data_IF_184032634518
#
_entry.id   IF_184032634518
#
_cell.length_a   1.000
_cell.length_b   1.000
_cell.length_c   1.000
_cell.angle_alpha   90.00
_cell.angle_beta   90.00
_cell.angle_gamma   90.00
#
_symmetry.space_group_name_H-M   'P 1'
#
loop_
_entity.id
_entity.type
_entity.pdbx_description
1 polymer ?
#
# COMPACT_ATOMS: atom_id res chain seq x y z
N UNK A 1 -28.50 20.95 -42.19
CA UNK A 1 -28.48 19.34 -41.10
C UNK A 1 -28.41 20.35 -39.92
N UNK A 2 -29.41 19.89 -39.44
CA UNK A 2 -29.28 20.44 -37.77
C UNK A 2 -28.70 19.16 -36.45
N UNK A 3 -27.54 19.03 -36.17
CA UNK A 3 -27.34 18.42 -35.31
C UNK A 3 -28.01 18.77 -33.92
N UNK A 4 -29.07 17.60 -33.47
CA UNK A 4 -29.06 18.08 -31.72
C UNK A 4 -28.40 17.12 -30.80
N UNK A 5 -27.36 17.36 -29.96
CA UNK A 5 -26.50 15.90 -29.48
C UNK A 5 -26.70 16.27 -28.29
N UNK A 6 -27.87 15.50 -27.57
CA UNK A 6 -28.24 15.37 -26.03
C UNK A 6 -27.16 14.67 -25.62
N UNK A 7 -26.20 14.90 -24.44
CA UNK A 7 -25.65 14.19 -24.10
C UNK A 7 -25.72 14.37 -22.35
N UNK A 8 -26.29 13.61 -22.13
CA UNK A 8 -26.48 13.23 -20.56
C UNK A 8 -25.33 13.56 -19.31
N UNK A 9 -25.89 14.23 -18.49
CA UNK A 9 -24.60 14.34 -17.09
C UNK A 9 -24.46 13.50 -16.45
N UNK A 10 -23.58 12.19 -16.95
CA UNK A 10 -23.81 11.38 -16.31
C UNK A 10 -22.93 11.69 -14.72
N UNK A 11 -23.79 11.94 -13.16
CA UNK A 11 -23.77 11.93 -11.82
C UNK A 11 -22.83 11.14 -11.77
N UNK A 12 -21.32 10.87 -11.12
CA UNK A 12 -21.00 10.01 -10.17
C UNK A 12 -21.22 10.24 -8.70
N UNK A 13 -21.89 9.60 -8.42
CA UNK A 13 -21.89 9.51 -6.86
C UNK A 13 -20.61 8.38 -5.84
N UNK A 14 -20.04 9.52 -5.35
CA UNK A 14 -19.18 8.94 -4.87
C UNK A 14 -19.29 8.23 -3.88
N UNK A 15 -19.58 6.42 -4.09
CA UNK A 15 -20.21 5.73 -2.62
C UNK A 15 -18.78 5.35 -2.18
N UNK A 16 -18.94 5.69 -0.71
CA UNK A 16 -17.87 5.23 0.09
C UNK A 16 -17.17 3.73 -0.10
N UNK A 17 -15.77 3.47 -0.85
CA UNK A 17 -15.42 2.46 -1.08
C UNK A 17 -14.46 2.07 0.17
N UNK A 18 -15.52 1.52 1.70
CA UNK A 18 -14.71 0.36 2.39
C UNK A 18 -14.38 -0.72 2.19
N UNK A 19 -13.37 -0.75 1.95
CA UNK A 19 -12.67 -2.24 1.45
C UNK A 19 -12.90 -3.08 3.16
N UNK A 20 -13.52 -3.79 3.76
CA UNK A 20 -13.52 -4.69 4.56
C UNK A 20 -12.50 -5.61 3.63
N UNK A 21 -11.57 -6.06 3.78
CA UNK A 21 -10.67 -7.42 3.65
C UNK A 21 -10.89 -8.20 4.27
N UNK A 22 -11.57 -9.51 3.63
CA UNK A 22 -11.99 -10.81 4.49
C UNK A 22 -10.57 -11.76 4.42
N UNK A 23 -10.27 -12.31 5.73
CA UNK A 23 -8.94 -13.21 5.56
C UNK A 23 -8.95 -13.94 4.70
N UNK A 24 -8.22 -14.40 3.99
CA UNK A 24 -8.01 -15.36 3.21
C UNK A 24 -6.24 -15.90 3.48
N UNK A 25 -6.53 -16.85 4.21
CA UNK A 25 -5.55 -17.37 4.80
C UNK A 25 -4.12 -17.84 3.68
N UNK A 26 -3.87 -17.12 3.04
CA UNK A 26 -2.88 -17.46 2.19
C UNK A 26 -0.96 -17.65 2.81
N UNK A 27 -0.32 -18.72 2.48
CA UNK A 27 0.83 -19.20 2.45
C UNK A 27 2.03 -18.01 2.99
N UNK A 28 2.00 -18.02 4.33
CA UNK A 28 3.08 -17.35 5.29
C UNK A 28 4.08 -16.83 4.24
N UNK A 29 3.68 -15.43 3.90
CA UNK A 29 5.31 -14.71 3.13
C UNK A 29 6.14 -13.88 3.80
N UNK A 30 7.37 -13.92 3.54
CA UNK A 30 8.41 -13.14 4.28
C UNK A 30 8.01 -12.25 4.63
N UNK A 31 8.09 -11.39 5.53
CA UNK A 31 8.25 -10.10 6.19
C UNK A 31 6.36 -9.79 6.59
N UNK A 32 4.77 -10.98 6.42
CA UNK A 32 4.14 -10.82 6.36
C UNK A 32 3.54 -9.31 6.98
N UNK A 33 4.16 -8.97 8.46
CA UNK A 33 3.64 -8.21 9.19
C UNK A 33 4.11 -6.70 8.79
N UNK A 34 5.28 -6.72 8.52
CA UNK A 34 5.66 -5.64 7.51
C UNK A 34 4.96 -4.79 6.31
N UNK A 35 4.13 -6.13 5.83
CA UNK A 35 3.37 -5.69 4.71
C UNK A 35 2.08 -5.74 5.01
N UNK A 36 1.35 -6.09 6.38
CA UNK A 36 0.67 -5.53 6.51
C UNK A 36 0.19 -4.64 7.20
N UNK A 37 1.51 -4.26 8.14
CA UNK A 37 1.20 -2.51 8.34
C UNK A 37 1.25 -1.60 7.27
N UNK A 38 2.00 -1.74 6.29
CA UNK A 38 1.60 -0.86 5.20
C UNK A 38 0.15 -1.15 4.54
N UNK A 39 -0.42 -1.95 4.71
CA UNK A 39 -1.69 -2.20 4.23
C UNK A 39 -3.15 -1.39 5.21
N UNK A 40 -2.84 -1.74 6.84
CA UNK A 40 -3.22 -1.15 7.86
C UNK A 40 -3.20 0.10 7.65
N UNK A 41 -2.05 0.82 7.53
CA UNK A 41 -1.89 2.25 7.23
C UNK A 41 -2.17 3.12 5.97
N UNK A 42 -2.39 2.20 4.96
CA UNK A 42 -2.78 3.22 3.66
C UNK A 42 -1.57 2.75 3.12
N UNK A 43 -0.23 2.66 3.57
CA UNK A 43 0.99 2.93 2.96
C UNK A 43 1.58 2.46 1.81
N UNK A 44 1.86 3.10 0.77
CA UNK A 44 2.90 2.69 -0.40
C UNK A 44 4.23 1.82 0.15
N UNK A 45 5.12 1.23 -1.06
CA UNK A 45 6.33 0.42 -0.79
C UNK A 45 7.22 1.59 -1.01
N UNK A 46 7.28 2.41 -2.23
CA UNK A 46 7.71 3.17 -2.56
C UNK A 46 7.74 4.42 -1.32
N UNK A 47 7.08 4.52 -0.14
CA UNK A 47 7.08 5.68 0.91
C UNK A 47 8.09 5.40 1.30
N UNK A 48 8.06 4.47 2.28
CA UNK A 48 9.18 3.70 3.01
C UNK A 48 10.27 3.43 2.42
N UNK A 49 10.42 3.30 0.85
CA UNK A 49 11.97 3.04 -0.02
C UNK A 49 12.30 4.52 0.19
N UNK A 50 11.53 5.41 -0.17
CA UNK A 50 12.34 7.25 -0.21
C UNK A 50 12.45 7.55 1.53
N UNK A 51 12.06 7.09 2.23
CA UNK A 51 12.50 7.05 3.81
C UNK A 51 13.88 6.82 4.00
N UNK A 52 13.90 4.96 3.50
CA UNK A 52 15.39 4.66 3.87
C UNK A 52 16.51 4.85 2.59
N UNK A 53 16.32 5.74 1.96
CA UNK A 53 17.11 6.45 0.47
C UNK A 53 17.34 5.20 -0.87
N UNK A 54 16.11 4.07 -0.56
CA UNK A 54 16.61 2.90 -1.66
C UNK A 54 15.24 2.92 -2.74
N UNK A 55 16.00 2.26 -3.58
CA UNK A 55 14.98 1.61 -4.43
C UNK A 55 13.75 1.25 -4.07
N UNK A 56 12.71 1.27 -4.53
CA UNK A 56 11.20 0.44 -4.44
C UNK A 56 11.83 -0.74 -4.83
N UNK A 57 12.57 -1.03 -6.39
CA UNK A 57 13.01 -2.44 -6.74
C UNK A 57 13.72 -2.74 -5.33
N UNK A 58 14.06 -2.73 -4.86
CA UNK A 58 15.56 -2.89 -3.93
C UNK A 58 14.77 -3.25 -2.83
N UNK A 59 14.30 -2.18 -2.45
CA UNK A 59 13.29 -2.36 -0.77
C UNK A 59 12.43 -3.94 -1.18
N UNK A 60 11.20 -3.91 -2.55
CA UNK A 60 10.09 -5.05 -2.98
C UNK A 60 11.25 -6.68 -3.17
N UNK A 61 12.91 -6.52 -3.85
CA UNK A 61 13.18 -7.70 -3.04
C UNK A 61 13.65 -7.67 -1.54
N UNK A 62 13.96 -7.17 -1.15
CA UNK A 62 13.93 -6.84 0.52
C UNK A 62 13.42 -7.41 1.07
N UNK A 63 11.95 -7.40 0.72
CA UNK A 63 10.66 -8.21 1.83
C UNK A 63 10.48 -9.51 1.00
N UNK A 64 11.36 -10.13 -0.32
CA UNK A 64 11.09 -11.49 -0.38
C UNK A 64 11.99 -12.48 0.41
N UNK A 65 12.95 -11.78 0.98
CA UNK A 65 13.74 -12.85 1.71
C UNK A 65 13.25 -12.62 3.75
N UNK A 66 13.50 -13.03 4.05
CA UNK A 66 12.84 -12.71 5.97
C UNK A 66 14.11 -12.01 6.35
N UNK A 67 13.78 -10.54 7.11
CA UNK A 67 14.71 -9.78 7.24
C UNK A 67 15.47 -10.35 8.84
N UNK A 68 16.48 -9.39 8.96
CA UNK A 68 16.65 -9.54 10.50
C UNK A 68 16.03 -8.74 11.38
N UNK A 69 15.62 -9.37 12.62
CA UNK A 69 14.94 -8.56 13.39
C UNK A 69 15.50 -6.97 13.86
N UNK A 70 16.55 -6.61 14.02
CA UNK A 70 16.80 -5.38 13.64
C UNK A 70 16.30 -4.47 12.45
N UNK A 71 16.59 -4.90 11.23
CA UNK A 71 16.28 -4.08 10.15
C UNK A 71 14.56 -4.18 9.93
N UNK A 72 14.08 -4.76 10.38
CA UNK A 72 12.87 -5.00 10.96
C UNK A 72 11.64 -4.39 11.38
N UNK A 73 12.51 -4.39 12.74
CA UNK A 73 11.83 -3.31 13.81
C UNK A 73 12.57 -1.40 13.27
N UNK A 74 13.43 -1.63 12.55
CA UNK A 74 14.17 -0.28 12.04
C UNK A 74 12.84 0.08 11.05
N UNK A 75 12.55 -0.73 10.26
CA UNK A 75 11.67 -0.38 8.61
C UNK A 75 9.61 0.35 9.43
N UNK A 76 9.57 -0.77 10.90
CA UNK A 76 8.48 -0.81 11.21
C UNK A 76 8.51 0.87 12.18
N UNK A 77 9.52 1.25 12.75
CA UNK A 77 9.92 2.70 13.37
C UNK A 77 9.37 3.49 12.00
N UNK A 78 10.21 3.22 11.07
CA UNK A 78 10.44 4.37 9.65
C UNK A 78 8.75 4.44 9.06
N UNK A 79 8.13 3.52 9.05
CA UNK A 79 6.47 3.60 9.06
C UNK A 79 6.04 4.06 9.80
N UNK A 80 5.63 3.99 11.31
CA UNK A 80 5.57 4.57 12.40
C UNK A 80 5.45 5.89 12.46
N UNK A 81 6.79 6.76 12.02
CA UNK A 81 7.08 8.29 11.76
C UNK A 81 6.08 8.71 10.46
N UNK A 82 5.90 7.87 9.75
CA UNK A 82 5.07 8.44 8.33
C UNK A 82 3.80 8.78 8.59
N UNK A 83 3.22 8.57 10.17
CA UNK A 83 2.16 8.64 9.99
C UNK A 83 1.87 8.66 11.08
N UNK A 84 2.19 9.43 11.93
CA UNK A 84 2.06 10.93 13.07
C UNK A 84 2.31 12.15 12.66
#
# INVERSE_FOLDING_TARGET
>A
MKYTTTRTTRQQSIHSFQKTEGENQLKSKANEEIRRLFKSKGLQQWEAAELMEIDESVFSRLLRKELEHEQKAWIIEQITRLCD
#
